data_IF_682548289306
#
_entry.id   IF_682548289306
#
_cell.length_a   1.000
_cell.length_b   1.000
_cell.length_c   1.000
_cell.angle_alpha   90.00
_cell.angle_beta   90.00
_cell.angle_gamma   90.00
#
_symmetry.space_group_name_H-M   'P 1'
#
loop_
_entity.id
_entity.type
_entity.pdbx_description
1 polymer ?
#
# COMPACT_ATOMS: atom_id res chain seq x y z
N UNK A 1 7.41 18.30 38.96
CA UNK A 1 7.08 17.60 37.37
C UNK A 1 8.02 17.02 36.76
N UNK A 2 7.89 15.75 36.74
CA UNK A 2 8.54 14.49 36.55
C UNK A 2 8.03 13.34 36.37
N UNK A 3 7.20 12.67 35.67
CA UNK A 3 6.76 11.96 35.23
C UNK A 3 5.76 11.46 33.85
N UNK A 4 6.34 12.30 32.99
CA UNK A 4 5.63 12.18 31.67
C UNK A 4 6.90 11.43 30.53
N UNK A 5 7.71 11.38 30.62
CA UNK A 5 8.52 10.27 29.58
C UNK A 5 8.85 9.07 30.03
N UNK A 6 8.33 8.33 31.25
CA UNK A 6 8.33 7.11 31.29
C UNK A 6 7.23 6.14 30.52
N UNK A 7 5.90 6.51 30.50
CA UNK A 7 4.83 5.99 29.95
C UNK A 7 4.89 6.56 28.08
N UNK A 8 5.54 7.00 27.99
CA UNK A 8 5.69 7.64 26.39
C UNK A 8 6.76 6.52 25.51
N UNK A 9 7.73 5.82 26.22
CA UNK A 9 8.42 5.03 25.17
C UNK A 9 8.12 3.29 25.81
N UNK A 10 7.72 3.40 26.77
CA UNK A 10 6.27 2.20 27.11
C UNK A 10 5.31 1.98 26.16
N UNK A 11 4.38 3.13 25.80
CA UNK A 11 3.40 3.01 25.09
C UNK A 11 3.44 3.27 23.91
N UNK A 12 4.86 3.47 22.83
CA UNK A 12 5.57 3.30 21.90
C UNK A 12 5.80 1.60 21.65
N UNK A 13 6.95 1.34 22.44
CA UNK A 13 7.68 0.14 22.43
C UNK A 13 6.07 -1.35 22.20
N UNK A 14 4.55 -0.81 23.18
CA UNK A 14 3.61 -1.73 22.99
C UNK A 14 2.80 -1.61 21.52
N UNK A 15 3.19 -0.31 21.12
CA UNK A 15 2.42 -0.11 20.15
C UNK A 15 3.13 -0.76 18.77
N UNK A 16 4.07 -0.22 18.82
CA UNK A 16 5.33 -0.50 18.06
C UNK A 16 5.40 -2.58 18.09
N UNK A 17 5.20 -2.89 19.13
CA UNK A 17 4.93 -4.54 18.93
C UNK A 17 4.04 -4.91 18.58
N UNK A 18 2.10 -4.56 18.80
CA UNK A 18 1.35 -4.53 18.20
C UNK A 18 0.97 -4.42 16.37
N UNK A 19 1.63 -3.45 16.03
CA UNK A 19 1.96 -3.25 15.09
C UNK A 19 3.09 -4.32 14.05
N UNK A 20 4.13 -4.67 14.61
CA UNK A 20 4.86 -5.49 14.23
C UNK A 20 3.63 -6.93 14.06
N UNK A 21 3.13 -7.48 15.38
CA UNK A 21 2.48 -8.36 15.33
C UNK A 21 1.11 -8.42 14.21
N UNK A 22 0.36 -7.73 13.93
CA UNK A 22 -0.38 -7.37 13.30
C UNK A 22 0.66 -7.56 11.23
N UNK A 23 1.59 -6.88 11.42
CA UNK A 23 1.74 -7.27 10.24
C UNK A 23 2.58 -8.91 9.78
N UNK A 24 2.91 -9.10 10.90
CA UNK A 24 3.16 -10.42 10.35
C UNK A 24 2.19 -11.30 10.12
N UNK A 25 0.94 -11.18 11.40
CA UNK A 25 -0.37 -11.49 11.00
C UNK A 25 -1.07 -11.47 9.75
N UNK A 26 -0.86 -10.47 9.02
CA UNK A 26 -1.14 -10.19 7.52
C UNK A 26 -0.23 -10.92 6.57
N UNK A 27 0.94 -11.08 6.65
CA UNK A 27 1.65 -11.39 6.21
C UNK A 27 1.12 -13.55 6.11
N UNK A 28 1.52 -14.12 7.17
CA UNK A 28 0.75 -14.87 7.39
C UNK A 28 -0.28 -15.00 6.86
N UNK A 29 -1.72 -14.64 6.86
CA UNK A 29 -2.70 -14.13 6.23
C UNK A 29 -2.57 -14.53 4.84
N UNK A 30 -1.58 -13.53 4.46
CA UNK A 30 -1.49 -13.65 2.64
C UNK A 30 -0.85 -14.77 2.49
N UNK A 31 0.23 -15.43 3.20
CA UNK A 31 0.94 -16.43 2.60
C UNK A 31 -0.33 -17.49 2.85
N UNK A 32 -1.39 -18.02 3.32
CA UNK A 32 -1.82 -18.85 3.29
C UNK A 32 -3.52 -18.72 2.66
N UNK A 33 -3.79 -17.73 2.13
CA UNK A 33 -5.00 -17.29 1.56
C UNK A 33 -4.77 -16.43 0.19
N UNK A 34 -3.85 -15.94 -0.24
CA UNK A 34 -3.24 -15.61 -0.88
C UNK A 34 -2.83 -16.08 -2.06
N UNK A 35 -3.36 -17.47 -2.27
CA UNK A 35 -3.55 -18.58 -3.24
C UNK A 35 -3.99 -18.04 -4.39
N UNK A 36 -3.72 -18.28 -5.76
CA UNK A 36 -3.74 -17.32 -7.04
C UNK A 36 -5.36 -18.28 -6.83
N UNK A 37 -5.60 -19.53 -6.74
CA UNK A 37 -6.62 -20.34 -7.34
C UNK A 37 -7.68 -19.94 -6.05
N UNK A 38 -7.45 -19.34 -5.16
CA UNK A 38 -8.85 -18.77 -4.28
C UNK A 38 -8.85 -17.15 -4.63
N UNK A 39 -8.04 -16.38 -5.08
CA UNK A 39 -8.22 -15.13 -5.59
C UNK A 39 -9.50 -15.01 -6.84
N UNK A 40 -9.02 -16.54 -8.12
CA UNK A 40 -9.92 -16.25 -9.49
C UNK A 40 -11.05 -16.82 -8.81
N UNK A 41 -11.17 -18.08 -7.73
CA UNK A 41 -12.63 -18.43 -7.52
C UNK A 41 -13.15 -17.60 -7.00
N UNK A 42 -12.95 -16.31 -6.12
CA UNK A 42 -13.95 -15.30 -5.39
C UNK A 42 -13.98 -14.07 -6.86
N UNK A 43 -12.93 -14.18 -7.23
CA UNK A 43 -13.58 -13.26 -8.75
C UNK A 43 -14.51 -13.67 -9.80
N UNK A 44 -14.82 -15.05 -9.89
CA UNK A 44 -15.30 -15.89 -10.61
C UNK A 44 -17.30 -15.94 -10.02
N UNK A 45 -17.29 -15.85 -8.59
CA UNK A 45 -18.29 -15.80 -8.48
C UNK A 45 -19.30 -14.97 -8.63
N UNK A 46 -20.56 -15.73 -8.62
CA UNK A 46 -21.72 -14.84 -9.65
C UNK A 46 -22.15 -13.41 -9.44
N UNK A 47 -21.84 -13.34 -7.95
CA UNK A 47 -22.28 -11.73 -6.93
C UNK A 47 -21.18 -11.35 -7.31
N UNK A 48 -19.91 -11.38 -7.31
CA UNK A 48 -19.24 -10.28 -7.92
C UNK A 48 -18.75 -9.67 -9.16
N UNK A 49 -19.35 -10.84 -10.49
CA UNK A 49 -19.42 -10.78 -11.92
C UNK A 49 -20.33 -9.73 -11.94
N UNK A 50 -21.42 -10.09 -11.15
CA UNK A 50 -23.10 -8.65 -10.93
C UNK A 50 -22.65 -7.86 -10.69
N UNK A 51 -21.88 -7.33 -9.75
CA UNK A 51 -21.33 -6.03 -9.01
C UNK A 51 -20.11 -5.81 -9.36
N UNK A 52 -19.57 -6.01 -10.65
CA UNK A 52 -17.78 -5.72 -10.82
C UNK A 52 -17.75 -4.45 -10.92
N UNK A 53 -18.58 -3.39 -11.78
CA UNK A 53 -18.54 -2.44 -12.23
C UNK A 53 -18.47 -1.55 -10.28
N UNK A 54 -19.85 -1.84 -9.82
CA UNK A 54 -19.90 -1.16 -8.71
C UNK A 54 -18.61 -1.11 -7.53
N UNK A 55 -18.26 -2.52 -7.42
CA UNK A 55 -16.92 -2.98 -6.50
C UNK A 55 -15.82 -2.12 -7.35
N UNK A 56 -15.68 -2.27 -8.34
CA UNK A 56 -14.33 -1.66 -9.45
C UNK A 56 -14.61 0.15 -8.81
N UNK A 57 -15.65 1.20 -9.01
CA UNK A 57 -15.96 2.20 -8.90
C UNK A 57 -15.47 2.36 -7.50
N UNK A 58 -16.30 1.68 -6.34
CA UNK A 58 -15.81 1.49 -4.88
C UNK A 58 -14.39 1.57 -4.62
N UNK A 59 -14.21 0.30 -5.08
CA UNK A 59 -12.24 0.26 -4.95
C UNK A 59 -11.22 1.22 -5.44
N UNK A 60 -11.88 1.84 -6.51
CA UNK A 60 -11.17 3.07 -7.28
C UNK A 60 -11.49 4.74 -6.44
N UNK A 61 -12.69 4.74 -5.72
CA UNK A 61 -13.36 6.15 -5.77
C UNK A 61 -13.09 5.79 -3.92
N UNK A 62 -13.06 4.68 -2.90
CA UNK A 62 -13.38 4.87 -1.64
C UNK A 62 -11.79 5.62 -1.09
N UNK A 63 -11.10 5.77 -1.61
CA UNK A 63 -9.41 6.60 -0.97
C UNK A 63 -9.65 7.73 -1.00
N UNK A 64 -10.64 8.96 -1.95
CA UNK A 64 -10.82 10.06 -1.65
C UNK A 64 -11.10 10.90 -0.93
N UNK A 65 -12.60 9.99 -0.48
CA UNK A 65 -13.10 10.98 0.74
C UNK A 65 -11.95 10.47 1.76
N UNK A 66 -11.36 9.40 2.22
CA UNK A 66 -10.56 9.13 3.49
C UNK A 66 -9.56 9.97 3.46
N UNK A 67 -8.83 10.18 2.02
CA UNK A 67 -8.02 11.25 1.44
C UNK A 67 -8.48 12.43 2.46
N UNK A 68 -9.59 12.69 2.01
CA UNK A 68 -10.44 14.12 2.31
C UNK A 68 -10.54 14.20 4.10
N UNK A 69 -10.87 13.61 4.78
CA UNK A 69 -11.25 13.38 6.13
C UNK A 69 -9.56 13.37 6.74
N UNK A 70 -8.79 12.68 6.22
CA UNK A 70 -7.33 12.86 6.61
C UNK A 70 -6.48 13.90 6.45
N UNK A 71 -6.62 14.65 5.29
CA UNK A 71 -6.10 16.38 5.38
C UNK A 71 -6.86 17.03 5.79
N UNK A 72 -8.60 17.19 6.25
CA UNK A 72 -9.60 17.88 7.07
C UNK A 72 -8.71 17.22 8.64
N UNK A 73 -8.27 16.49 8.60
CA UNK A 73 -7.87 16.36 10.48
C UNK A 73 -6.73 16.95 10.83
N UNK A 74 -5.67 16.85 9.53
CA UNK A 74 -4.72 17.68 9.67
C UNK A 74 -4.39 19.33 9.43
N UNK A 75 -5.58 19.63 8.68
CA UNK A 75 -5.93 21.30 8.63
C UNK A 75 -6.08 21.30 10.11
N UNK A 76 -7.10 20.95 10.62
CA UNK A 76 -7.78 20.86 11.74
C UNK A 76 -7.20 21.24 12.80
N UNK A 77 -5.99 20.06 13.34
CA UNK A 77 -4.65 20.33 14.13
C UNK A 77 -4.00 20.80 14.05
N UNK A 78 -3.38 21.49 12.91
CA UNK A 78 -2.40 22.84 12.44
C UNK A 78 -3.51 23.71 13.15
N UNK A 79 -4.60 24.07 12.69
CA UNK A 79 -5.56 25.35 13.64
C UNK A 79 -5.36 25.03 14.84
N UNK A 80 -6.02 24.03 15.57
CA UNK A 80 -5.81 24.04 17.11
C UNK A 80 -4.66 23.76 17.87
N UNK A 81 -3.25 23.86 16.91
CA UNK A 81 -2.29 23.87 17.66
C UNK A 81 -1.81 22.76 18.30
N UNK A 82 -2.69 21.70 17.94
CA UNK A 82 -2.46 20.04 18.39
C UNK A 82 -1.38 19.69 18.21
N UNK A 83 -0.27 19.60 18.74
CA UNK A 83 1.16 18.77 18.67
C UNK A 83 1.28 17.29 17.92
N UNK A 84 -0.23 16.68 18.77
CA UNK A 84 -0.20 15.21 19.05
C UNK A 84 -0.64 14.75 17.22
N UNK A 85 -1.85 15.61 16.74
CA UNK A 85 -2.01 15.73 15.55
C UNK A 85 -1.10 15.95 14.18
N UNK A 86 -0.67 17.13 14.96
CA UNK A 86 0.83 17.42 13.58
C UNK A 86 1.46 16.41 13.52
N UNK A 87 2.18 15.85 14.83
CA UNK A 87 3.32 14.76 14.75
C UNK A 87 2.70 13.53 13.81
N UNK A 88 1.16 13.29 14.27
CA UNK A 88 0.56 11.77 13.30
C UNK A 88 0.63 12.37 12.26
N UNK A 89 0.32 13.51 11.57
CA UNK A 89 0.24 13.53 10.35
C UNK A 89 1.22 13.98 9.76
N UNK A 90 2.08 14.17 9.89
CA UNK A 90 3.36 14.16 9.49
C UNK A 90 3.97 13.29 9.27
N UNK A 91 4.41 12.22 10.63
CA UNK A 91 4.52 10.86 10.88
C UNK A 91 4.30 10.21 9.48
N UNK A 92 2.86 9.78 9.24
CA UNK A 92 1.59 9.61 8.15
C UNK A 92 2.30 9.83 6.78
N UNK A 93 2.62 10.87 6.45
CA UNK A 93 2.94 11.61 5.31
C UNK A 93 4.45 11.31 4.89
N UNK A 94 5.17 11.48 6.17
CA UNK A 94 6.95 10.77 5.84
C UNK A 94 6.69 9.67 5.29
N UNK A 95 6.08 8.37 6.39
CA UNK A 95 5.89 6.76 6.35
C UNK A 95 5.68 6.72 4.77
N UNK A 96 4.50 7.63 4.38
CA UNK A 96 4.09 7.06 2.69
C UNK A 96 4.99 7.35 2.04
N UNK A 97 5.41 8.66 1.60
CA UNK A 97 6.88 8.91 1.00
C UNK A 97 7.95 8.05 1.14
N UNK A 98 8.29 7.46 2.04
CA UNK A 98 9.31 6.61 2.89
C UNK A 98 8.77 4.98 1.65
N UNK A 99 7.33 4.56 1.91
CA UNK A 99 6.62 3.32 1.61
C UNK A 99 6.48 3.77 0.27
N UNK A 100 5.35 4.37 -0.42
CA UNK A 100 5.24 4.28 -1.56
C UNK A 100 6.12 4.84 -3.03
N UNK A 101 7.07 6.15 -2.64
CA UNK A 101 7.70 6.73 -3.48
C UNK A 101 9.24 5.57 -3.13
N UNK A 102 9.63 5.47 -2.01
CA UNK A 102 11.22 5.23 -1.90
C UNK A 102 11.25 3.32 -2.18
N UNK A 103 10.43 2.78 -1.07
CA UNK A 103 10.54 1.31 -0.95
C UNK A 103 9.67 0.77 -2.41
N UNK A 104 8.53 1.14 -2.36
CA UNK A 104 7.98 0.22 -4.16
C UNK A 104 8.63 1.09 -5.35
N UNK A 105 9.38 2.29 -5.30
CA UNK A 105 9.85 2.99 -7.10
C UNK A 105 11.08 1.23 -6.82
N UNK A 106 12.06 1.62 -5.58
CA UNK A 106 13.07 -0.04 -5.67
C UNK A 106 12.67 -0.65 -5.95
N UNK A 107 11.75 -1.02 -5.65
CA UNK A 107 11.29 -2.57 -5.73
C UNK A 107 10.66 -2.93 -7.39
N UNK A 108 9.84 -1.63 -8.06
CA UNK A 108 9.82 -1.89 -9.66
C UNK A 108 11.31 -1.44 -10.50
N UNK A 109 11.96 -0.90 -10.05
CA UNK A 109 13.23 -0.75 -10.46
C UNK A 109 14.18 -2.00 -10.34
N UNK A 110 14.42 -2.81 -8.86
CA UNK A 110 14.88 -3.96 -9.52
C UNK A 110 14.07 -5.25 -9.91
N UNK A 111 12.98 -5.59 -9.56
CA UNK A 111 11.85 -6.21 -10.28
C UNK A 111 11.74 -6.42 -11.93
N UNK A 112 11.82 -4.87 -12.33
CA UNK A 112 11.66 -5.06 -13.55
C UNK A 112 10.67 -5.44 -14.69
N UNK A 113 9.36 -5.55 -14.23
CA UNK A 113 8.69 -6.45 -14.63
C UNK A 113 7.80 -5.28 -15.98
N UNK A 114 8.07 -6.33 -17.16
CA UNK A 114 7.44 -5.63 -18.52
C UNK A 114 5.39 -5.10 -17.96
N UNK A 115 5.30 -3.94 -18.13
CA UNK A 115 3.74 -4.29 -18.57
C UNK A 115 3.36 -5.07 -19.42
N UNK A 116 1.79 -5.18 -19.73
CA UNK A 116 1.54 -6.16 -20.31
C UNK A 116 1.30 -5.39 -21.96
N UNK A 117 1.18 -4.47 -22.08
CA UNK A 117 1.20 -3.95 -23.65
C UNK A 117 2.31 -3.65 -24.40
N UNK A 118 3.73 -4.23 -23.41
CA UNK A 118 5.13 -4.15 -23.55
C UNK A 118 5.78 -5.20 -23.73
N UNK A 119 4.91 -6.58 -23.14
CA UNK A 119 4.97 -7.98 -23.54
C UNK A 119 5.02 -8.43 -24.86
N UNK A 120 4.16 -7.95 -25.40
CA UNK A 120 3.66 -7.89 -27.46
C UNK A 120 4.66 -7.57 -27.83
N UNK A 121 5.88 -6.65 -27.83
CA UNK A 121 6.87 -6.05 -28.64
C UNK A 121 8.38 -6.83 -27.96
N UNK A 122 8.00 -7.94 -26.73
CA UNK A 122 9.54 -8.58 -26.48
C UNK A 122 9.93 -9.53 -27.46
N UNK A 123 10.66 -9.60 -28.05
CA UNK A 123 11.38 -10.41 -29.03
C UNK A 123 10.72 -11.95 -29.19
N UNK A 124 10.60 -12.26 -28.02
CA UNK A 124 10.67 -14.47 -28.35
C UNK A 124 9.27 -14.45 -27.53
N UNK A 125 8.35 -13.46 -27.28
CA UNK A 125 7.02 -13.54 -26.87
C UNK A 125 6.80 -14.77 -25.29
N UNK A 126 8.03 -14.49 -24.71
CA UNK A 126 7.84 -15.67 -23.38
C UNK A 126 7.12 -14.93 -22.59
N UNK A 127 6.05 -15.43 -22.08
CA UNK A 127 5.02 -14.89 -20.92
C UNK A 127 5.98 -14.43 -19.36
N UNK A 128 7.40 -14.54 -19.61
CA UNK A 128 7.90 -14.25 -18.18
C UNK A 128 8.14 -13.20 -18.69
N UNK A 129 7.51 -12.01 -18.10
CA UNK A 129 7.87 -10.65 -18.09
C UNK A 129 9.13 -9.89 -17.41
N UNK A 130 9.92 -10.57 -17.30
CA UNK A 130 11.11 -10.46 -16.15
C UNK A 130 12.13 -9.98 -16.60
N UNK A 131 12.62 -8.63 -16.49
CA UNK A 131 13.93 -8.02 -17.68
C UNK A 131 15.08 -8.18 -16.37
N UNK A 132 15.01 -8.11 -15.54
CA UNK A 132 15.27 -7.67 -14.06
C UNK A 132 15.67 -6.23 -13.68
N UNK A 133 16.43 -5.99 -13.19
CA UNK A 133 17.01 -4.39 -13.19
C UNK A 133 16.79 -3.38 -14.20
N UNK A 134 16.40 -2.38 -13.89
CA UNK A 134 15.61 -1.73 -15.04
C UNK A 134 15.32 -0.38 -14.59
N UNK A 135 15.32 0.76 -15.15
CA UNK A 135 15.26 2.16 -14.87
C UNK A 135 14.22 2.78 -15.96
N UNK A 136 14.39 2.02 -17.18
CA UNK A 136 13.16 2.34 -17.98
C UNK A 136 11.79 1.98 -17.65
N UNK A 137 10.76 3.53 -17.43
CA UNK A 137 9.19 3.19 -17.13
C UNK A 137 8.46 1.98 -17.95
N UNK A 138 8.82 1.63 -18.72
CA UNK A 138 7.97 0.30 -19.74
C UNK A 138 8.40 -0.79 -18.77
N UNK A 139 9.03 -1.14 -17.87
CA UNK A 139 9.25 -2.37 -16.94
C UNK A 139 9.02 -2.03 -15.75
N UNK A 140 8.24 -1.26 -15.38
CA UNK A 140 7.91 -0.64 -14.24
C UNK A 140 6.56 -1.37 -13.77
N UNK A 141 6.23 -2.28 -14.02
CA UNK A 141 4.78 -3.03 -14.16
C UNK A 141 4.62 -3.59 -13.12
N UNK A 142 5.34 -4.36 -11.93
CA UNK A 142 5.18 -4.58 -10.68
C UNK A 142 5.73 -4.62 -9.48
N UNK A 143 5.54 -4.00 -8.25
CA UNK A 143 4.12 -4.16 -7.71
C UNK A 143 3.18 -2.99 -8.75
N UNK A 144 1.75 -2.90 -8.20
CA UNK A 144 1.02 -1.86 -8.70
C UNK A 144 1.07 -0.86 -7.58
N UNK A 145 1.14 -0.03 -8.07
CA UNK A 145 1.56 1.25 -7.39
C UNK A 145 -0.36 1.51 -6.40
N UNK A 146 -1.06 1.49 -7.16
CA UNK A 146 -2.65 1.75 -6.74
C UNK A 146 -2.57 0.51 -5.74
N UNK A 147 -1.98 -0.89 -5.29
CA UNK A 147 -2.12 -1.31 -4.16
C UNK A 147 -1.04 -1.06 -3.21
N UNK A 148 -0.06 0.01 -3.33
CA UNK A 148 1.30 0.23 -2.20
C UNK A 148 0.84 1.88 -1.29
N UNK A 149 -0.60 2.30 -1.91
CA UNK A 149 -1.01 3.76 -1.22
C UNK A 149 -2.05 2.80 -0.21
#
# INVERSE_FOLDING_TARGET
MCWRNVDFHARLKFTLRLWFAYFLFALAWTYFYGDLAHVQAISQHPWVLQHRESLKWLSDNIMYPLYAIFVGMLIWGYYRQQTALRIIGWGYLLAQLIGSVLIVRILKMTLGHARPDQIAHLANGTLDAWVGPSIASSYHGFPSGHTSD
#
